data_IF_740784067415
#
_entry.id   IF_740784067415
#
_cell.length_a   1.000
_cell.length_b   1.000
_cell.length_c   1.000
_cell.angle_alpha   90.00
_cell.angle_beta   90.00
_cell.angle_gamma   90.00
#
_symmetry.space_group_name_H-M   'P 1'
#
loop_
_entity.id
_entity.type
_entity.pdbx_description
1 polymer ?
#
# COMPACT_ATOMS: atom_id res chain seq x y z
N UNK A 1 24.67 -10.74 -0.89
CA UNK A 1 23.43 -10.42 -0.66
C UNK A 1 23.28 -8.79 -1.77
N UNK A 2 22.37 -9.28 -2.64
CA UNK A 2 21.85 -8.10 -3.56
C UNK A 2 21.51 -7.05 -2.41
N UNK A 3 21.66 -5.48 -2.80
CA UNK A 3 21.22 -4.55 -1.84
C UNK A 3 19.97 -4.39 -2.56
N UNK A 4 19.06 -4.81 -0.76
CA UNK A 4 17.50 -4.41 -0.87
C UNK A 4 17.37 -2.54 -1.87
N UNK A 5 16.76 -2.67 -2.63
CA UNK A 5 16.61 -0.97 -2.75
C UNK A 5 15.16 -1.21 -2.64
N UNK A 6 14.65 -0.09 -1.50
CA UNK A 6 13.43 -0.13 -0.61
C UNK A 6 12.54 0.79 -2.10
N UNK A 7 12.09 -0.02 -2.63
CA UNK A 7 10.63 0.04 -3.70
C UNK A 7 9.37 0.24 -3.38
N UNK A 8 9.40 1.52 -2.23
CA UNK A 8 7.75 1.43 -1.44
C UNK A 8 6.77 0.71 -2.43
N UNK A 9 5.90 0.01 -1.92
CA UNK A 9 5.01 -0.63 -2.44
C UNK A 9 4.07 0.37 -2.85
N UNK A 10 4.19 0.38 -4.28
CA UNK A 10 3.09 1.55 -4.81
C UNK A 10 1.87 1.59 -4.34
N UNK A 11 1.97 2.73 -4.01
CA UNK A 11 -0.09 2.89 -3.08
C UNK A 11 -0.57 3.37 -4.82
N UNK A 12 -1.50 2.82 -4.85
CA UNK A 12 -2.46 2.97 -5.59
C UNK A 12 -2.92 4.87 -5.23
N UNK A 13 -2.69 5.35 -5.05
CA UNK A 13 -3.03 7.06 -4.72
C UNK A 13 -1.88 8.00 -4.40
N UNK A 14 -0.41 7.73 -4.26
CA UNK A 14 0.46 8.76 -4.67
C UNK A 14 1.00 9.25 -6.02
N UNK A 15 0.40 8.11 -6.96
CA UNK A 15 0.42 8.59 -8.21
C UNK A 15 -0.56 9.48 -9.00
N UNK A 16 -1.51 10.07 -8.12
CA UNK A 16 -2.76 10.80 -8.53
C UNK A 16 -2.47 12.54 -8.44
N UNK A 17 -2.00 13.23 -9.41
CA UNK A 17 -1.34 14.44 -9.54
C UNK A 17 -2.51 15.23 -8.17
N UNK A 18 -2.36 15.84 -7.66
CA UNK A 18 -2.58 17.01 -6.50
C UNK A 18 -3.17 17.92 -7.53
N UNK A 19 -4.64 18.36 -7.08
CA UNK A 19 -4.97 19.95 -7.97
C UNK A 19 -4.23 21.10 -8.53
N UNK A 20 -4.60 21.48 -9.26
CA UNK A 20 -4.09 22.99 -9.76
C UNK A 20 -4.10 23.77 -8.55
N UNK A 21 -3.19 24.35 -8.18
CA UNK A 21 -2.98 25.69 -7.10
C UNK A 21 -3.10 25.24 -6.20
N UNK A 22 -2.81 24.12 -5.22
CA UNK A 22 -2.41 23.54 -4.33
C UNK A 22 -0.72 23.50 -3.98
N UNK A 23 -0.46 24.61 -3.05
CA UNK A 23 1.12 24.66 -2.68
C UNK A 23 1.50 25.04 -4.29
N UNK A 24 1.09 25.58 -5.24
CA UNK A 24 2.02 26.07 -6.41
C UNK A 24 2.34 24.92 -7.53
N UNK A 25 1.40 24.09 -7.48
CA UNK A 25 1.36 22.99 -8.59
C UNK A 25 0.54 23.26 -9.58
N UNK A 26 1.17 22.83 -11.00
CA UNK A 26 1.18 23.16 -12.24
C UNK A 26 -0.19 22.47 -12.91
N UNK A 27 -1.49 22.56 -13.69
CA UNK A 27 -2.01 21.82 -14.54
C UNK A 27 -1.86 20.15 -14.66
N UNK A 28 -0.69 20.02 -14.28
CA UNK A 28 -0.47 18.35 -14.37
C UNK A 28 -0.43 17.66 -12.86
N UNK A 29 -0.98 18.85 -11.76
CA UNK A 29 -0.47 18.87 -9.93
C UNK A 29 1.29 18.15 -9.72
N UNK A 30 1.90 19.04 -10.95
CA UNK A 30 3.42 18.55 -10.61
C UNK A 30 3.72 19.92 -10.03
N UNK A 31 4.88 19.69 -8.61
CA UNK A 31 5.52 20.78 -8.31
C UNK A 31 7.36 20.96 -9.15
N UNK A 32 7.48 22.04 -9.30
CA UNK A 32 8.61 22.62 -9.85
C UNK A 32 9.74 22.01 -8.80
N UNK A 33 9.59 22.09 -7.53
CA UNK A 33 10.54 21.99 -6.49
C UNK A 33 10.63 21.09 -5.88
N UNK A 34 9.66 19.93 -6.03
CA UNK A 34 9.35 18.46 -5.10
C UNK A 34 8.71 17.21 -5.50
N UNK A 35 8.27 17.40 -7.46
CA UNK A 35 8.11 16.63 -8.06
C UNK A 35 9.26 16.03 -8.71
N UNK A 36 9.60 14.32 -8.55
CA UNK A 36 10.60 13.37 -9.47
C UNK A 36 9.93 12.88 -10.11
N UNK A 37 10.55 12.64 -11.58
CA UNK A 37 10.53 11.95 -12.04
C UNK A 37 10.98 9.99 -12.22
N UNK A 38 10.40 9.02 -12.12
CA UNK A 38 10.75 7.68 -11.97
C UNK A 38 9.99 6.95 -13.48
N UNK A 39 11.10 6.49 -14.38
CA UNK A 39 10.78 5.90 -15.19
C UNK A 39 9.74 6.55 -15.87
N UNK A 40 9.49 7.65 -15.85
CA UNK A 40 8.81 8.26 -16.92
C UNK A 40 7.06 8.42 -16.03
N UNK A 41 7.35 8.39 -14.92
CA UNK A 41 5.83 8.92 -13.97
C UNK A 41 6.62 9.88 -13.05
N UNK A 42 5.41 10.96 -12.84
CA UNK A 42 6.12 11.90 -12.02
C UNK A 42 5.38 11.50 -10.34
N UNK A 43 6.45 11.70 -9.09
CA UNK A 43 6.16 11.48 -8.25
C UNK A 43 6.43 12.82 -7.15
N UNK A 44 5.58 12.85 -6.40
CA UNK A 44 5.52 13.92 -5.08
C UNK A 44 6.34 13.46 -4.35
N UNK A 45 7.82 13.68 -3.86
CA UNK A 45 8.60 14.05 -2.90
C UNK A 45 8.51 14.64 -1.59
N UNK A 46 7.68 15.15 -1.54
CA UNK A 46 7.41 16.26 -0.47
C UNK A 46 6.21 15.79 0.20
N UNK A 47 5.32 14.85 -0.07
CA UNK A 47 4.00 14.38 0.38
C UNK A 47 3.99 14.37 2.20
N UNK A 48 3.63 15.09 2.86
CA UNK A 48 3.82 13.98 4.30
C UNK A 48 3.17 12.48 4.28
N UNK A 49 3.92 11.85 5.24
CA UNK A 49 3.52 10.60 5.20
C UNK A 49 1.96 10.42 5.15
N UNK A 50 1.44 9.60 4.42
CA UNK A 50 -0.15 8.74 3.96
C UNK A 50 -0.13 7.66 4.78
N UNK A 51 1.02 7.70 5.93
CA UNK A 51 0.49 6.77 7.17
C UNK A 51 -0.51 7.87 8.18
N UNK A 52 -1.69 7.55 7.83
CA UNK A 52 -2.12 7.75 9.28
C UNK A 52 -2.35 7.17 10.64
N UNK A 53 -1.97 8.21 11.31
CA UNK A 53 -1.93 7.57 12.81
C UNK A 53 -2.76 6.22 13.33
N UNK A 54 -2.66 4.96 13.41
CA UNK A 54 -4.08 4.14 13.23
C UNK A 54 -4.61 4.47 14.95
N UNK A 55 -5.80 4.53 14.57
CA UNK A 55 -7.16 4.27 15.67
C UNK A 55 -6.86 3.47 17.00
N UNK A 56 -6.16 4.02 17.89
CA UNK A 56 -6.32 3.11 18.97
C UNK A 56 -7.88 1.67 19.28
N UNK A 57 -8.10 1.13 18.39
CA UNK A 57 -8.98 0.45 18.55
C UNK A 57 -8.63 -0.74 19.98
N UNK A 58 -9.46 -1.07 20.31
CA UNK A 58 -8.99 -2.08 21.46
C UNK A 58 -8.84 -3.89 20.62
N UNK A 59 -7.79 -4.75 21.60
CA UNK A 59 -7.61 -5.69 20.59
C UNK A 59 -8.73 -6.56 20.37
N UNK A 60 -9.52 -6.48 19.02
CA UNK A 60 -9.79 -7.16 18.21
C UNK A 60 -9.34 -8.40 18.02
N UNK A 61 -9.44 -9.72 18.22
CA UNK A 61 -8.65 -11.14 18.15
C UNK A 61 -7.96 -10.68 16.67
N UNK A 62 -6.57 -10.95 16.46
CA UNK A 62 -5.54 -11.05 15.30
C UNK A 62 -6.90 -11.40 14.05
N UNK A 63 -7.22 -10.38 13.50
CA UNK A 63 -7.89 -10.71 11.95
C UNK A 63 -6.89 -11.23 11.01
N UNK A 64 -7.09 -12.48 10.21
CA UNK A 64 -5.77 -12.19 9.59
C UNK A 64 -5.45 -10.96 8.62
N UNK A 65 -3.99 -10.76 8.24
CA UNK A 65 -3.91 -9.71 7.60
C UNK A 65 -3.94 -9.77 6.05
N UNK A 66 -5.20 -10.64 6.04
CA UNK A 66 -5.96 -10.33 4.70
C UNK A 66 -7.39 -10.69 4.64
N UNK A 67 -8.07 -10.51 4.02
CA UNK A 67 -9.20 -10.72 3.45
C UNK A 67 -9.94 -12.10 2.66
N UNK A 68 -10.35 -12.97 2.57
CA UNK A 68 -11.01 -14.30 2.32
C UNK A 68 -12.46 -14.73 2.64
N UNK A 69 -13.25 -14.88 1.25
CA UNK A 69 -14.68 -15.74 1.56
C UNK A 69 -14.28 -16.84 0.79
N UNK A 70 -14.32 -17.89 1.36
CA UNK A 70 -13.88 -19.13 0.92
C UNK A 70 -14.82 -19.91 0.29
N UNK A 71 -16.22 -20.19 0.38
CA UNK A 71 -17.33 -20.43 -0.17
C UNK A 71 -16.95 -19.84 -1.78
N UNK A 72 -16.43 -18.62 -2.27
CA UNK A 72 -16.66 -18.09 -3.36
C UNK A 72 -14.89 -18.08 -3.98
N UNK A 73 -13.66 -18.45 -3.25
CA UNK A 73 -12.82 -18.74 -3.55
C UNK A 73 -12.51 -17.36 -4.04
N UNK A 74 -12.69 -16.27 -2.99
CA UNK A 74 -12.44 -14.66 -3.36
C UNK A 74 -11.44 -14.78 -1.70
N UNK A 75 -10.01 -14.44 -2.40
CA UNK A 75 -8.84 -13.53 -1.18
C UNK A 75 -8.68 -12.53 -1.94
N UNK A 76 -8.09 -11.77 -1.02
CA UNK A 76 -7.93 -9.95 -0.41
C UNK A 76 -6.84 -9.94 -0.12
N UNK A 77 -5.54 -9.74 -0.81
CA UNK A 77 -4.23 -9.86 0.14
C UNK A 77 -3.49 -7.68 -0.19
N UNK A 78 -3.21 -7.32 0.37
CA UNK A 78 -2.85 -5.99 0.45
C UNK A 78 -2.44 -5.16 2.14
N UNK A 79 -1.40 -3.91 1.60
CA UNK A 79 -1.57 -3.52 2.78
C UNK A 79 -2.54 -2.81 4.20
N UNK A 80 -3.96 -2.52 3.19
CA UNK A 80 -4.83 -1.91 3.57
C UNK A 80 -6.02 -3.16 3.87
N UNK A 81 -5.51 -4.29 3.83
CA UNK A 81 -6.25 -5.62 4.76
C UNK A 81 -5.88 -6.08 5.86
N UNK A 82 -4.22 -5.63 5.79
CA UNK A 82 -3.78 -6.02 7.28
C UNK A 82 -3.29 -5.00 8.35
N UNK A 83 -3.44 -5.99 9.36
CA UNK A 83 -3.56 -5.25 10.80
C UNK A 83 -2.01 -4.54 10.82
N UNK A 84 -0.77 -3.84 9.92
CA UNK A 84 0.20 -3.56 10.53
C UNK A 84 0.09 -1.87 9.70
N UNK A 85 1.08 -1.75 9.86
CA UNK A 85 1.64 -0.22 9.59
C UNK A 85 1.58 0.04 7.62
N UNK A 86 0.79 0.41 7.33
CA UNK A 86 0.42 0.19 6.19
C UNK A 86 2.23 0.85 5.28
N UNK A 87 2.72 -0.69 3.86
CA UNK A 87 3.53 -0.16 3.08
C UNK A 87 3.96 -1.68 2.66
N UNK A 88 5.51 -1.98 2.65
CA UNK A 88 5.40 -3.02 1.40
C UNK A 88 5.74 -3.93 2.46
N UNK A 89 5.97 -4.15 4.29
CA UNK A 89 6.49 -5.11 4.55
C UNK A 89 4.98 -5.71 4.96
N UNK A 90 3.96 -4.78 5.03
CA UNK A 90 1.89 -4.96 5.42
C UNK A 90 1.64 -5.89 4.42
N UNK A 91 1.85 -5.48 2.95
CA UNK A 91 1.57 -5.92 1.61
C UNK A 91 1.76 -7.41 1.89
N UNK A 92 3.40 -7.75 1.61
CA UNK A 92 3.84 -8.32 1.48
C UNK A 92 3.67 -9.80 2.75
N UNK A 93 3.31 -9.17 3.93
CA UNK A 93 3.08 -10.59 4.96
C UNK A 93 1.67 -10.92 5.00
N UNK A 94 0.92 -9.82 4.40
CA UNK A 94 -0.83 -10.37 4.19
C UNK A 94 -0.99 -11.35 3.07
N UNK A 95 0.29 -10.99 1.76
CA UNK A 95 0.80 -11.85 0.58
C UNK A 95 0.69 -13.18 0.93
N UNK A 96 1.96 -13.53 1.69
CA UNK A 96 2.44 -14.78 1.94
C UNK A 96 1.17 -15.28 2.93
N UNK A 97 0.53 -14.51 4.09
CA UNK A 97 -0.24 -15.24 4.58
C UNK A 97 -1.54 -15.57 3.80
N UNK A 98 -2.55 -15.06 2.63
CA UNK A 98 -3.23 -14.98 1.71
C UNK A 98 -2.98 -16.39 1.09
N UNK A 99 -1.37 -16.41 1.21
CA UNK A 99 -1.02 -17.70 0.00
C UNK A 99 -1.22 -18.95 0.60
N UNK A 100 -0.60 -18.62 1.93
CA UNK A 100 -0.57 -19.91 2.48
C UNK A 100 -2.28 -20.54 2.78
N UNK A 101 -3.25 -19.33 3.07
CA UNK A 101 -4.68 -20.06 3.37
C UNK A 101 -5.07 -20.44 1.89
N UNK A 102 -4.77 -19.97 0.77
CA UNK A 102 -5.31 -20.49 -0.47
C UNK A 102 -4.70 -22.07 -0.42
N UNK A 103 -3.02 -22.23 -0.44
CA UNK A 103 -2.80 -23.73 -0.51
C UNK A 103 -3.67 -24.58 0.71
N UNK A 104 -4.16 -24.13 1.68
CA UNK A 104 -4.61 -24.87 3.06
C UNK A 104 -6.20 -24.90 2.53
N UNK A 105 -7.35 -24.02 1.46
CA UNK A 105 -8.39 -24.44 1.28
C UNK A 105 -8.62 -24.73 -0.50
N UNK A 106 -7.24 -24.87 -1.07
CA UNK A 106 -7.50 -25.19 -2.18
C UNK A 106 -6.86 -26.68 -2.49
N UNK A 107 -6.45 -27.38 -1.73
CA UNK A 107 -5.23 -28.27 -2.14
C UNK A 107 -5.79 -29.80 -1.05
N UNK A 108 -6.76 -29.28 -0.03
CA UNK A 108 -7.47 -30.43 0.56
C UNK A 108 -8.83 -30.08 0.31
#
# INVERSE_FOLDING_TARGET
>A
MPSAIYLQAQRWGSALPAPIGVEGRDENGRSAATTVDILGVGYECALPPLVFARPTLPSVARSRDFAAVDEMKLFYAGDFCSSRSPGFEAAALSGRGAAQHIAQVMLH
#
